data_IF_860178044621
#
_entry.id   IF_860178044621
#
_cell.length_a   1.000
_cell.length_b   1.000
_cell.length_c   1.000
_cell.angle_alpha   90.00
_cell.angle_beta   90.00
_cell.angle_gamma   90.00
#
_symmetry.space_group_name_H-M   'P 1'
#
loop_
_entity.id
_entity.type
_entity.pdbx_description
1 polymer ?
#
# COMPACT_ATOMS: atom_id res chain seq x y z
N UNK A 1 -37.84 54.26 22.91
CA UNK A 1 -39.20 53.65 22.52
C UNK A 1 -38.17 52.09 21.46
N UNK A 2 -38.15 51.22 21.69
CA UNK A 2 -38.80 49.87 22.57
C UNK A 2 -39.59 49.73 21.34
N UNK A 3 -39.25 48.42 20.78
CA UNK A 3 -38.80 47.16 20.25
C UNK A 3 -38.69 46.06 19.57
N UNK A 4 -38.21 45.22 18.66
CA UNK A 4 -38.33 44.67 17.98
C UNK A 4 -37.52 43.77 17.18
N UNK A 5 -36.88 43.03 17.81
CA UNK A 5 -35.89 41.75 17.46
C UNK A 5 -36.45 40.92 16.05
N UNK A 6 -35.35 41.04 15.49
CA UNK A 6 -35.42 39.77 14.16
C UNK A 6 -34.77 38.44 14.30
N UNK A 7 -35.18 37.58 14.58
CA UNK A 7 -34.68 36.31 14.94
C UNK A 7 -34.02 35.70 13.91
N UNK A 8 -32.67 35.32 13.78
CA UNK A 8 -32.08 34.69 12.81
C UNK A 8 -32.45 32.97 12.86
N UNK A 9 -32.99 32.66 11.47
CA UNK A 9 -33.06 31.27 11.26
C UNK A 9 -31.58 31.15 10.01
N UNK A 10 -30.44 31.00 10.78
CA UNK A 10 -28.97 30.69 10.02
C UNK A 10 -29.56 29.07 9.31
N UNK A 11 -30.22 28.95 8.40
CA UNK A 11 -29.77 27.30 7.96
C UNK A 11 -28.63 27.04 7.83
N UNK A 12 -27.91 26.94 8.85
CA UNK A 12 -26.56 26.59 8.14
C UNK A 12 -26.45 24.65 7.77
N UNK A 13 -26.62 24.63 6.69
CA UNK A 13 -26.39 23.11 6.17
C UNK A 13 -25.00 22.82 6.12
N UNK A 14 -24.83 22.23 7.10
CA UNK A 14 -23.64 21.05 7.85
C UNK A 14 -24.06 20.53 6.43
N UNK A 15 -22.61 20.66 5.58
CA UNK A 15 -21.90 19.84 4.61
C UNK A 15 -21.55 18.96 5.00
N UNK A 16 -22.45 18.13 5.51
CA UNK A 16 -21.57 16.40 5.64
C UNK A 16 -21.23 16.22 4.19
N UNK A 17 -19.49 16.18 4.24
CA UNK A 17 -18.51 15.72 3.38
C UNK A 17 -18.65 14.65 3.44
N UNK A 18 -19.70 13.82 2.32
CA UNK A 18 -19.83 12.26 2.22
C UNK A 18 -18.59 12.22 1.84
N UNK A 19 -17.35 11.92 2.54
CA UNK A 19 -15.68 11.34 2.10
C UNK A 19 -16.50 10.32 0.81
N UNK A 20 -16.20 10.27 0.02
CA UNK A 20 -16.56 9.12 -1.12
C UNK A 20 -15.23 7.99 -0.92
N UNK A 21 -15.50 6.96 -0.87
CA UNK A 21 -14.82 5.56 -0.10
C UNK A 21 -14.03 5.67 -1.69
N UNK A 22 -13.27 5.86 -1.36
CA UNK A 22 -11.97 5.68 -2.61
C UNK A 22 -10.97 4.64 -2.18
N UNK A 23 -10.15 4.08 -3.24
CA UNK A 23 -8.98 3.01 -2.87
C UNK A 23 -7.84 3.57 -1.94
N UNK A 24 -7.62 5.25 -2.21
CA UNK A 24 -6.92 5.72 -1.39
C UNK A 24 -6.93 6.22 0.14
N UNK A 25 -8.30 6.54 0.08
CA UNK A 25 -8.66 6.71 1.12
C UNK A 25 -8.64 5.24 2.15
N UNK A 26 -8.93 3.92 1.75
CA UNK A 26 -9.17 2.60 2.51
C UNK A 26 -7.85 2.34 2.82
N UNK A 27 -7.12 2.37 2.42
CA UNK A 27 -5.38 2.25 2.05
C UNK A 27 -4.76 3.38 3.37
N UNK A 28 -5.25 4.81 3.37
CA UNK A 28 -4.70 5.56 4.15
C UNK A 28 -5.42 5.20 5.33
N UNK A 29 -6.22 4.80 5.94
CA UNK A 29 -7.22 4.61 6.38
C UNK A 29 -6.45 3.32 7.54
N UNK A 30 -6.44 2.14 6.72
CA UNK A 30 -5.94 0.80 7.47
C UNK A 30 -4.27 1.12 7.50
N UNK A 31 -3.81 1.92 6.88
CA UNK A 31 -2.42 2.02 7.26
C UNK A 31 -2.10 3.29 8.36
N UNK A 32 -3.47 4.50 8.93
CA UNK A 32 -3.17 4.90 9.68
C UNK A 32 -3.85 4.52 11.53
N UNK A 33 -4.64 3.06 11.08
CA UNK A 33 -4.81 2.15 12.04
C UNK A 33 -3.96 1.71 12.69
N UNK A 34 -2.74 1.08 11.40
CA UNK A 34 -1.80 -0.34 11.87
C UNK A 34 -0.37 0.93 12.71
N UNK A 35 -0.39 2.63 12.23
CA UNK A 35 0.75 3.20 12.78
C UNK A 35 -0.07 3.72 14.56
N UNK A 36 -1.03 3.57 14.14
CA UNK A 36 -1.58 4.18 15.59
C UNK A 36 -1.62 3.17 16.40
N UNK A 37 -1.56 1.89 16.07
CA UNK A 37 -1.22 0.51 16.85
C UNK A 37 -0.09 0.44 17.69
N UNK A 38 0.76 0.50 16.64
CA UNK A 38 2.29 0.38 16.21
C UNK A 38 2.70 1.57 17.65
N UNK A 39 1.95 3.23 17.60
CA UNK A 39 2.93 4.14 18.40
C UNK A 39 2.06 3.63 19.76
N UNK A 40 1.32 3.38 19.84
CA UNK A 40 0.72 3.13 21.28
C UNK A 40 0.69 1.49 21.61
N UNK A 41 2.05 1.29 21.60
CA UNK A 41 2.74 -0.43 21.39
C UNK A 41 2.83 -0.52 22.62
N UNK A 42 2.73 -1.18 23.74
CA UNK A 42 3.09 -1.98 25.08
C UNK A 42 3.93 -3.18 24.34
N UNK A 43 4.80 -3.63 25.25
CA UNK A 43 5.73 -4.67 25.00
C UNK A 43 5.31 -5.50 24.99
N UNK A 44 3.82 -6.46 25.24
CA UNK A 44 3.39 -7.28 24.95
C UNK A 44 2.16 -7.46 23.79
N UNK A 45 2.29 -6.37 23.59
CA UNK A 45 1.03 -6.12 22.27
C UNK A 45 1.73 -6.17 20.96
N UNK A 46 1.18 -7.34 19.93
CA UNK A 46 2.12 -7.61 18.70
C UNK A 46 1.14 -7.87 17.71
N UNK A 47 1.80 -7.16 16.45
CA UNK A 47 0.90 -7.08 15.20
C UNK A 47 0.40 -8.09 15.39
N UNK A 48 -0.84 -8.24 14.90
CA UNK A 48 -1.26 -9.29 14.74
C UNK A 48 -1.39 -9.75 12.98
N UNK A 49 -0.71 -10.83 12.46
CA UNK A 49 -0.94 -11.11 11.14
C UNK A 49 -1.99 -10.96 9.96
N UNK A 50 -3.21 -11.20 10.59
CA UNK A 50 -4.60 -11.19 9.89
C UNK A 50 -4.70 -9.23 9.72
N UNK A 51 -4.45 -8.76 10.66
CA UNK A 51 -4.92 -7.48 10.19
C UNK A 51 -3.39 -6.38 9.11
N UNK A 52 -2.16 -7.26 9.51
CA UNK A 52 -1.71 -6.77 8.78
C UNK A 52 -1.72 -6.95 7.19
N UNK A 53 -2.02 -8.36 6.99
CA UNK A 53 -2.74 -8.77 5.16
C UNK A 53 -3.64 -8.37 5.07
N UNK A 54 -5.19 -8.01 5.92
CA UNK A 54 -5.89 -7.03 5.68
C UNK A 54 -5.45 -5.99 4.63
N UNK A 55 -4.91 -4.87 5.79
CA UNK A 55 -4.04 -3.55 5.01
C UNK A 55 -3.12 -3.92 3.72
N UNK A 56 -2.23 -4.65 3.59
CA UNK A 56 -1.80 -4.97 2.54
C UNK A 56 -2.56 -5.81 1.03
N UNK A 57 -3.10 -6.11 1.81
CA UNK A 57 -4.73 -6.50 0.35
C UNK A 57 -4.92 -5.25 -0.23
N UNK A 58 -5.33 -4.40 0.63
CA UNK A 58 -6.07 -3.05 -0.13
C UNK A 58 -5.00 -2.43 -0.99
N UNK A 59 -3.62 -2.87 -0.84
CA UNK A 59 -2.60 -2.04 -1.91
C UNK A 59 -2.55 -2.39 -3.34
N UNK A 60 -3.30 -3.87 -3.41
CA UNK A 60 -3.09 -4.66 -4.52
C UNK A 60 -3.91 -3.73 -5.95
N UNK A 61 -4.45 -3.09 -5.53
CA UNK A 61 -5.67 -2.34 -6.66
C UNK A 61 -4.43 -0.96 -7.29
N UNK A 62 -3.38 -0.65 -6.38
CA UNK A 62 -2.28 0.11 -6.75
C UNK A 62 -1.37 -0.25 -7.92
N UNK A 63 -0.94 -1.38 -8.14
CA UNK A 63 -0.38 -2.19 -8.94
C UNK A 63 -0.63 -2.28 -10.15
N UNK A 64 -2.20 -2.83 -10.10
CA UNK A 64 -3.33 -3.07 -11.04
C UNK A 64 -3.67 -1.54 -11.98
N UNK A 65 -3.79 -0.54 -11.44
CA UNK A 65 -3.71 0.87 -11.77
C UNK A 65 -2.49 1.24 -12.38
N UNK A 66 -1.36 0.63 -12.71
CA UNK A 66 -0.17 1.19 -12.89
C UNK A 66 -0.17 0.00 -14.45
N UNK A 67 -1.06 -0.16 -14.96
CA UNK A 67 -1.15 -0.88 -16.57
C UNK A 67 -0.28 -2.45 -16.44
N UNK A 68 -0.28 -2.53 -17.81
CA UNK A 68 0.02 -3.78 -18.17
C UNK A 68 1.38 -4.82 -17.58
N UNK A 69 2.52 -3.59 -18.00
CA UNK A 69 3.86 -4.21 -17.50
C UNK A 69 3.77 -4.77 -15.78
N UNK A 70 3.30 -3.67 -15.01
CA UNK A 70 2.75 -4.24 -13.45
C UNK A 70 2.05 -5.16 -13.21
N UNK A 71 1.57 -5.99 -13.91
CA UNK A 71 0.77 -7.02 -14.09
C UNK A 71 1.29 -8.20 -13.02
N UNK A 72 2.28 -8.80 -13.49
CA UNK A 72 3.21 -9.06 -13.08
C UNK A 72 3.74 -9.06 -11.63
N UNK A 73 3.74 -7.36 -11.46
CA UNK A 73 4.34 -7.34 -10.00
C UNK A 73 2.99 -7.63 -9.30
N UNK A 74 1.94 -7.06 -9.65
CA UNK A 74 0.67 -7.50 -9.01
C UNK A 74 0.37 -8.80 -8.73
N UNK A 75 0.64 -9.36 -9.69
CA UNK A 75 0.46 -10.90 -9.92
C UNK A 75 1.17 -11.81 -8.18
N UNK A 76 2.41 -11.09 -8.54
CA UNK A 76 3.29 -11.67 -7.29
C UNK A 76 2.66 -11.17 -5.98
N UNK A 77 2.83 -10.06 -6.04
CA UNK A 77 2.42 -9.29 -4.36
C UNK A 77 1.03 -10.12 -3.61
N UNK A 78 0.15 -9.84 -4.27
CA UNK A 78 -1.19 -11.03 -4.57
C UNK A 78 -0.77 -12.14 -3.78
N UNK A 79 0.02 -12.85 -4.61
CA UNK A 79 0.00 -14.55 -4.21
C UNK A 79 0.77 -14.77 -2.73
N UNK A 80 1.99 -13.47 -2.40
CA UNK A 80 2.79 -13.62 -1.34
C UNK A 80 1.42 -13.20 -0.48
N UNK A 81 0.68 -11.93 -0.49
CA UNK A 81 -0.51 -11.76 0.65
C UNK A 81 -1.24 -12.63 0.68
N UNK A 82 -1.86 -13.33 -0.56
CA UNK A 82 -2.69 -14.46 -0.35
C UNK A 82 -1.99 -15.46 0.96
N UNK A 83 -0.69 -15.98 0.44
CA UNK A 83 -0.08 -16.81 1.56
C UNK A 83 -0.04 -16.42 2.97
N UNK A 84 0.23 -15.41 3.15
CA UNK A 84 0.38 -14.72 4.15
C UNK A 84 -1.19 -14.72 5.42
N UNK A 85 -2.14 -14.55 4.54
CA UNK A 85 -3.68 -14.48 4.62
C UNK A 85 -3.88 -16.12 4.78
N UNK A 86 -3.39 -17.64 4.54
CA UNK A 86 -3.80 -18.64 4.96
C UNK A 86 -2.96 -18.88 6.37
N UNK A 87 -1.39 -18.27 6.17
CA UNK A 87 -0.97 -18.37 7.53
C UNK A 87 -1.65 -17.99 8.40
N UNK A 88 -1.85 -16.69 8.27
CA UNK A 88 -2.87 -16.18 9.62
C UNK A 88 -3.92 -16.92 10.53
N UNK A 89 -4.04 -18.18 9.86
CA UNK A 89 -5.30 -18.65 10.65
C UNK A 89 -4.43 -19.39 11.27
N UNK A 90 -3.44 -20.10 11.15
CA UNK A 90 -2.54 -20.41 11.76
C UNK A 90 -1.55 -19.89 13.19
N UNK A 91 -0.72 -18.90 12.41
CA UNK A 91 0.05 -17.99 13.60
C UNK A 91 -1.05 -16.44 13.66
N UNK A 92 -0.78 -16.06 15.03
CA UNK A 92 -1.72 -15.24 15.47
C UNK A 92 -0.60 -13.57 14.70
N UNK A 93 1.15 -13.65 15.16
CA UNK A 93 1.67 -12.44 14.89
C UNK A 93 2.65 -12.71 13.67
N UNK A 94 2.93 -11.34 13.14
CA UNK A 94 4.48 -11.50 12.27
C UNK A 94 5.28 -11.85 13.14
N UNK A 95 6.06 -11.80 14.32
CA UNK A 95 6.57 -12.63 15.31
C UNK A 95 6.98 -14.18 14.67
N UNK A 96 5.48 -14.51 15.17
CA UNK A 96 5.36 -15.90 15.17
C UNK A 96 5.63 -16.75 14.02
N UNK A 97 5.56 -16.12 12.99
CA UNK A 97 5.77 -16.39 11.43
C UNK A 97 7.25 -16.17 11.74
N UNK A 98 8.14 -15.39 11.91
CA UNK A 98 9.58 -15.45 11.74
C UNK A 98 10.19 -16.48 12.75
N UNK A 99 10.12 -16.51 13.90
CA UNK A 99 10.13 -17.18 14.74
C UNK A 99 10.53 -18.64 14.28
N UNK A 100 8.65 -19.09 13.68
CA UNK A 100 8.61 -20.80 13.35
C UNK A 100 10.01 -20.91 12.18
N UNK A 101 9.79 -19.90 11.23
CA UNK A 101 11.12 -19.90 10.14
C UNK A 101 12.47 -19.75 10.42
N UNK A 102 12.87 -19.24 11.58
CA UNK A 102 14.19 -19.28 12.17
C UNK A 102 14.06 -20.51 12.87
N UNK A 103 13.48 -20.71 13.75
CA UNK A 103 13.25 -22.66 14.63
C UNK A 103 13.73 -23.46 13.35
N UNK A 104 13.06 -23.60 12.34
CA UNK A 104 13.41 -24.47 11.18
C UNK A 104 14.44 -24.34 10.23
N UNK A 105 14.86 -23.33 10.10
CA UNK A 105 16.18 -22.68 9.38
C UNK A 105 15.60 -22.50 8.07
N UNK A 106 14.32 -22.09 7.74
CA UNK A 106 14.02 -21.95 6.50
C UNK A 106 13.44 -20.66 6.53
N UNK A 107 13.92 -19.56 7.06
CA UNK A 107 13.53 -17.84 6.88
C UNK A 107 13.87 -17.68 5.24
N UNK A 108 14.91 -18.17 4.49
CA UNK A 108 15.51 -17.97 2.98
C UNK A 108 14.59 -18.89 1.88
N UNK A 109 14.32 -19.90 2.28
CA UNK A 109 13.43 -21.04 1.53
C UNK A 109 12.69 -19.92 0.71
N UNK A 110 12.45 -19.97 -0.83
CA UNK A 110 11.69 -19.93 -1.37
C UNK A 110 10.02 -20.46 -1.00
N UNK A 111 9.00 -19.90 -0.69
CA UNK A 111 7.83 -20.29 -0.37
C UNK A 111 7.54 -19.77 1.36
N UNK A 112 8.49 -19.63 1.95
CA UNK A 112 8.97 -19.39 3.45
C UNK A 112 7.72 -18.12 3.74
N UNK A 113 7.12 -18.35 5.00
CA UNK A 113 6.17 -17.06 5.24
C UNK A 113 7.18 -16.06 5.49
N UNK A 114 8.19 -16.24 6.19
CA UNK A 114 9.31 -15.20 5.89
C UNK A 114 9.67 -14.60 5.15
N UNK A 115 10.34 -15.13 3.87
CA UNK A 115 10.36 -14.26 3.01
C UNK A 115 9.48 -14.02 2.15
N UNK A 116 8.33 -14.35 2.11
CA UNK A 116 6.69 -14.03 1.72
C UNK A 116 6.72 -12.44 2.35
N UNK A 117 6.73 -12.45 3.73
CA UNK A 117 6.79 -11.21 4.53
C UNK A 117 7.31 -10.48 3.96
N UNK A 118 8.59 -10.71 3.92
CA UNK A 118 9.86 -9.74 3.12
C UNK A 118 9.83 -8.88 1.58
N UNK A 119 8.73 -10.04 0.82
CA UNK A 119 8.11 -9.78 -0.61
C UNK A 119 7.23 -8.46 -0.33
N UNK A 120 6.28 -8.69 0.82
CA UNK A 120 5.02 -8.22 0.23
C UNK A 120 5.19 -6.68 1.32
N UNK A 121 6.63 -6.90 2.31
CA UNK A 121 7.60 -5.02 2.66
C UNK A 121 7.77 -4.95 1.79
N UNK A 122 8.75 -5.50 0.81
CA UNK A 122 9.12 -4.35 -0.31
C UNK A 122 8.42 -4.00 -1.35
N UNK A 123 7.08 -4.45 -1.23
CA UNK A 123 5.76 -4.04 -2.39
C UNK A 123 5.45 -2.58 -1.47
N UNK A 124 5.15 -2.79 -0.14
CA UNK A 124 4.67 -1.40 0.30
C UNK A 124 5.62 -0.25 0.55
N UNK A 125 6.64 -1.01 0.45
CA UNK A 125 8.30 0.11 0.16
C UNK A 125 8.09 1.05 -1.34
N UNK A 126 7.72 0.23 -2.53
CA UNK A 126 8.15 0.57 -3.58
C UNK A 126 6.90 1.55 -3.90
N UNK A 127 5.54 1.36 -3.18
CA UNK A 127 4.57 1.90 -3.53
C UNK A 127 4.93 3.51 -2.57
N UNK A 128 5.30 3.56 -1.40
CA UNK A 128 5.82 4.04 -0.45
C UNK A 128 6.69 5.61 -1.08
N UNK A 129 7.74 5.07 -1.59
CA UNK A 129 8.72 5.86 -2.54
C UNK A 129 7.75 6.00 -4.16
N UNK A 130 7.10 5.76 -4.80
CA UNK A 130 6.51 6.21 -5.94
C UNK A 130 5.49 6.77 -5.24
N UNK A 131 5.05 7.12 -4.54
CA UNK A 131 3.95 8.31 -3.95
C UNK A 131 5.29 9.93 -3.71
N UNK A 132 5.99 9.26 -2.32
CA UNK A 132 7.10 9.82 -2.64
C UNK A 132 7.50 10.85 -3.78
N UNK A 133 8.22 9.98 -4.85
CA UNK A 133 8.81 10.74 -5.81
C UNK A 133 7.11 11.32 -6.57
N UNK A 134 5.78 10.73 -6.86
CA UNK A 134 4.92 11.48 -7.85
C UNK A 134 4.61 12.59 -6.89
N UNK A 135 4.62 12.83 -5.71
CA UNK A 135 4.13 14.10 -4.83
C UNK A 135 5.17 15.03 -5.06
N UNK A 136 6.45 15.17 -5.14
CA UNK A 136 7.81 15.91 -5.21
C UNK A 136 7.77 17.43 -6.32
N UNK A 137 7.00 16.97 -7.02
CA UNK A 137 7.14 18.08 -8.16
C UNK A 137 5.35 18.03 -8.80
N UNK A 138 5.28 18.98 -9.26
CA UNK A 138 3.95 18.71 -10.27
C UNK A 138 4.12 18.32 -12.18
N UNK A 139 5.20 18.73 -12.20
CA UNK A 139 5.91 18.08 -13.66
C UNK A 139 6.42 17.25 -14.48
N UNK A 140 6.15 16.24 -13.31
CA UNK A 140 6.91 14.62 -13.23
C UNK A 140 5.54 13.19 -13.99
N UNK A 141 6.44 12.78 -15.08
CA UNK A 141 5.63 11.71 -15.38
C UNK A 141 5.72 10.45 -14.69
N UNK A 142 4.77 10.05 -14.53
CA UNK A 142 4.89 8.71 -13.64
C UNK A 142 5.81 7.30 -13.88
N UNK A 143 6.12 7.31 -15.22
CA UNK A 143 7.38 6.90 -15.67
C UNK A 143 8.35 7.19 -14.70
N UNK A 144 8.42 8.31 -14.42
CA UNK A 144 9.96 8.69 -13.79
C UNK A 144 9.96 8.43 -12.23
N UNK A 145 8.66 9.06 -11.93
CA UNK A 145 8.69 8.26 -10.41
C UNK A 145 8.90 7.31 -10.25
N UNK A 146 8.21 6.33 -10.59
CA UNK A 146 8.11 4.79 -11.01
C UNK A 146 9.58 3.86 -11.12
N UNK A 147 10.12 4.92 -12.11
CA UNK A 147 11.77 4.33 -12.35
C UNK A 147 12.50 4.67 -11.14
N UNK A 148 12.26 5.65 -10.67
CA UNK A 148 13.34 6.43 -9.58
C UNK A 148 12.77 4.93 -8.08
N UNK A 149 11.35 4.80 -7.91
CA UNK A 149 11.22 4.27 -7.14
C UNK A 149 11.68 2.75 -6.95
N UNK A 150 11.51 2.16 -8.30
CA UNK A 150 12.15 0.91 -8.17
C UNK A 150 13.94 0.69 -8.63
N UNK A 151 14.18 2.01 -8.92
CA UNK A 151 15.74 1.71 -8.75
C UNK A 151 16.30 1.69 -7.53
N UNK A 152 15.45 2.50 -6.40
CA UNK A 152 15.63 2.93 -4.93
C UNK A 152 15.71 1.20 -4.13
N UNK A 153 14.03 0.86 -4.52
CA UNK A 153 13.63 -0.46 -3.67
C UNK A 153 13.47 -1.78 -4.17
N UNK A 154 13.98 -2.27 -5.42
CA UNK A 154 13.44 -3.19 -6.10
C UNK A 154 14.97 -3.77 -6.78
N UNK A 155 15.35 -2.64 -7.66
CA UNK A 155 16.38 -3.01 -8.70
C UNK A 155 17.84 -3.91 -8.02
N UNK A 156 18.16 -3.44 -6.28
CA UNK A 156 19.47 -4.20 -6.02
C UNK A 156 18.91 -5.93 -5.31
N UNK A 157 17.55 -6.20 -5.39
CA UNK A 157 17.21 -7.65 -5.41
C UNK A 157 16.70 -8.17 -6.97
N UNK A 158 16.74 -7.68 -7.95
CA UNK A 158 16.25 -7.95 -9.31
C UNK A 158 17.26 -8.46 -9.99
N UNK A 159 17.54 -9.50 -10.75
CA UNK A 159 18.09 -9.96 -11.80
C UNK A 159 18.34 -9.08 -12.90
N UNK A 160 19.01 -8.73 -13.85
CA UNK A 160 19.39 -8.63 -14.84
C UNK A 160 18.31 -8.81 -15.54
N UNK A 161 17.72 -9.69 -16.15
CA UNK A 161 16.62 -10.01 -16.93
C UNK A 161 15.24 -9.29 -16.23
N UNK A 162 15.06 -9.34 -14.93
CA UNK A 162 13.99 -8.68 -14.51
C UNK A 162 14.12 -7.52 -14.33
N UNK A 163 15.26 -6.50 -13.85
CA UNK A 163 15.05 -5.09 -14.31
C UNK A 163 15.17 -4.68 -15.76
N UNK A 164 15.45 -5.75 -16.84
CA UNK A 164 15.63 -5.10 -18.05
C UNK A 164 14.00 -5.19 -18.72
N UNK A 165 13.13 -6.47 -17.88
CA UNK A 165 11.79 -6.33 -17.99
C UNK A 165 10.76 -5.02 -17.80
N UNK A 166 11.34 -4.88 -16.07
CA UNK A 166 10.70 -3.60 -15.93
C UNK A 166 11.12 -2.42 -16.53
N UNK A 167 12.31 -2.05 -16.50
CA UNK A 167 12.51 -1.13 -17.53
C UNK A 167 11.82 -0.79 -18.77
N UNK A 168 11.59 -2.15 -19.91
CA UNK A 168 10.94 -2.00 -21.31
C UNK A 168 9.43 -1.65 -20.54
N UNK A 169 8.76 -2.07 -19.50
CA UNK A 169 7.55 -2.14 -18.86
C UNK A 169 7.19 -0.41 -18.25
N UNK A 170 7.89 -0.16 -17.73
CA UNK A 170 7.79 1.42 -17.50
C UNK A 170 6.97 2.26 -18.62
N UNK A 171 7.29 2.01 -20.00
CA UNK A 171 6.89 2.84 -20.87
C UNK A 171 5.53 2.22 -21.52
N UNK A 172 4.60 1.24 -20.52
CA UNK A 172 2.87 0.90 -20.25
C UNK A 172 2.53 1.37 -19.31
N UNK A 173 3.27 2.27 -18.54
CA UNK A 173 2.61 3.04 -17.38
C UNK A 173 1.58 4.16 -18.22
N UNK A 174 0.46 4.50 -17.28
CA UNK A 174 -0.61 5.42 -17.24
C UNK A 174 -0.04 6.33 -17.19
N UNK A 175 -0.72 7.74 -17.80
CA UNK A 175 -0.70 9.21 -17.37
C UNK A 175 -0.84 9.46 -16.09
N UNK A 176 -0.65 10.48 -15.70
CA UNK A 176 -0.82 11.03 -14.19
C UNK A 176 -2.69 11.15 -13.94
N UNK A 177 -3.09 11.40 -14.62
CA UNK A 177 -4.32 11.79 -15.23
C UNK A 177 -5.44 10.21 -15.06
N UNK A 178 -4.90 9.33 -15.64
CA UNK A 178 -5.23 7.86 -16.34
C UNK A 178 -5.54 7.45 -15.14
N UNK A 179 -4.26 7.79 -14.35
CA UNK A 179 -3.70 6.84 -13.02
C UNK A 179 -4.79 7.34 -11.89
N UNK A 180 -5.30 8.25 -11.82
CA UNK A 180 -6.24 9.59 -10.75
C UNK A 180 -7.32 8.95 -10.83
N UNK A 181 -7.74 8.92 -12.56
CA UNK A 181 -9.32 8.59 -12.51
C UNK A 181 -8.87 6.83 -12.29
N UNK A 182 -8.48 6.03 -12.64
CA UNK A 182 -8.78 4.84 -12.46
C UNK A 182 -8.35 4.43 -10.57
N UNK A 183 -8.12 5.73 -9.85
CA UNK A 183 -7.96 5.36 -8.24
C UNK A 183 -9.30 6.29 -7.72
N UNK A 184 -10.34 6.72 -8.98
CA UNK A 184 -11.28 7.40 -8.22
C UNK A 184 -11.34 9.15 -7.67
N UNK A 185 -9.57 9.66 -7.81
CA UNK A 185 -8.97 10.81 -7.40
C UNK A 185 -9.71 11.60 -8.01
N UNK A 186 -10.30 13.40 -7.36
CA UNK A 186 -10.28 14.24 -8.93
C UNK A 186 -9.55 15.17 -8.49
#
# INVERSE_FOLDING_TARGET
MDEGADNGFNHSQTKMSVTTKTPLSDIAKAFEELSGFLGSQTKDQKLRLDNFCEACSLVSVLFSCLGLAFKFAEMEYVAKVHDLVEASKTYATLENVVDRDVANDTVKKPGSHSRNLRRVRQGLDLIRALFEEFLSTDDYYLKDAASTAYSQVCAPYHTWAVRTAVSAGMYTLPTREELLQKLNET
#
